data_IF_641756261128
#
_entry.id   IF_641756261128
#
_cell.length_a   1.000
_cell.length_b   1.000
_cell.length_c   1.000
_cell.angle_alpha   90.00
_cell.angle_beta   90.00
_cell.angle_gamma   90.00
#
_symmetry.space_group_name_H-M   'P 1'
#
loop_
_entity.id
_entity.type
_entity.pdbx_description
1 polymer ?
#
# COMPACT_ATOMS: atom_id res chain seq x y z
N UNK A 1 -10.13 -24.12 -4.53
CA UNK A 1 -10.19 -22.52 -4.46
C UNK A 1 -8.76 -22.13 -4.83
N UNK A 2 -8.08 -21.31 -5.92
CA UNK A 2 -7.00 -21.01 -5.39
C UNK A 2 -6.54 -19.46 -5.62
N UNK A 3 -5.43 -20.31 -4.08
CA UNK A 3 -5.16 -18.71 -3.28
C UNK A 3 -4.42 -18.06 -3.86
N UNK A 4 -4.59 -16.99 -4.11
CA UNK A 4 -4.52 -15.54 -5.19
C UNK A 4 -3.07 -15.05 -4.27
N UNK A 5 -2.30 -15.15 -5.37
CA UNK A 5 -0.90 -14.92 -5.58
C UNK A 5 -0.88 -13.17 -4.62
N UNK A 6 -0.65 -13.68 -3.41
CA UNK A 6 -0.27 -12.52 -2.24
C UNK A 6 1.05 -11.44 -2.78
N UNK A 7 0.86 -10.59 -3.30
CA UNK A 7 2.43 -10.19 -3.60
C UNK A 7 2.89 -9.33 -2.14
N UNK A 8 3.51 -10.04 -1.50
CA UNK A 8 4.32 -9.60 -0.18
C UNK A 8 5.23 -9.05 -0.23
N UNK A 9 5.32 -8.03 -1.16
CA UNK A 9 7.17 -6.90 -1.32
C UNK A 9 6.86 -6.15 -2.27
N UNK A 10 7.57 -5.02 -1.90
CA UNK A 10 7.67 -4.05 -3.10
C UNK A 10 9.35 -3.90 -3.45
N UNK A 11 9.54 -3.83 -5.10
CA UNK A 11 10.30 -3.84 -5.60
C UNK A 11 10.71 -2.48 -5.67
N UNK A 12 12.51 -1.77 -5.64
CA UNK A 12 12.49 -0.71 -6.19
C UNK A 12 11.77 0.46 -5.00
N UNK A 13 10.99 1.72 -5.06
CA UNK A 13 10.56 2.28 -4.40
C UNK A 13 8.89 1.86 -4.20
N UNK A 14 8.68 0.86 -5.13
CA UNK A 14 7.12 0.50 -5.05
C UNK A 14 6.16 1.42 -5.47
N UNK A 15 6.22 1.91 -6.22
CA UNK A 15 5.38 2.36 -7.53
C UNK A 15 4.40 1.59 -8.26
N UNK A 16 4.70 0.66 -8.86
CA UNK A 16 4.38 -0.70 -9.17
C UNK A 16 3.67 -1.90 -8.42
N UNK A 17 3.60 -1.63 -7.04
CA UNK A 17 3.20 -2.77 -6.13
C UNK A 17 1.70 -2.14 -5.97
N UNK A 18 1.39 -3.51 -6.32
CA UNK A 18 -0.46 -3.51 -6.15
C UNK A 18 -0.99 -4.89 -5.86
N UNK A 19 -0.08 -4.94 -4.36
CA UNK A 19 -0.76 -6.11 -3.65
C UNK A 19 -1.18 -5.52 -2.73
N UNK A 20 -2.11 -6.07 -1.52
CA UNK A 20 -3.12 -5.99 -0.77
C UNK A 20 -2.67 -5.80 0.96
N UNK A 21 -1.76 -5.49 1.03
CA UNK A 21 -1.22 -4.86 2.35
C UNK A 21 -1.80 -3.36 2.74
N UNK A 22 -1.77 -3.27 4.10
CA UNK A 22 -3.02 -2.57 4.72
C UNK A 22 -2.88 -2.11 5.72
N UNK A 23 -1.68 -2.05 6.08
CA UNK A 23 -1.07 -1.58 7.58
C UNK A 23 0.36 -1.11 7.48
N UNK A 24 0.28 0.14 8.05
CA UNK A 24 1.82 0.97 8.39
C UNK A 24 2.83 0.71 9.22
N UNK A 25 3.79 1.30 9.18
CA UNK A 25 5.01 1.05 9.90
C UNK A 25 4.36 0.83 11.81
N UNK A 26 3.70 1.94 11.84
CA UNK A 26 3.07 2.16 13.23
C UNK A 26 2.26 1.16 13.65
N UNK A 27 1.97 0.54 12.43
CA UNK A 27 0.38 -0.77 13.04
C UNK A 27 -0.53 -0.29 13.18
N UNK A 28 -1.31 1.09 12.23
CA UNK A 28 -2.32 1.61 11.97
C UNK A 28 -2.88 0.88 10.98
N UNK A 29 -4.02 1.29 10.33
CA UNK A 29 -5.11 0.29 9.18
C UNK A 29 -5.04 1.61 8.25
N UNK A 30 -4.56 1.25 6.99
CA UNK A 30 -5.26 2.49 6.15
C UNK A 30 -6.33 2.78 5.94
N UNK A 31 -6.68 3.84 5.57
CA UNK A 31 -8.03 3.94 4.89
C UNK A 31 -7.97 3.99 3.77
N UNK A 32 -9.40 3.43 3.02
CA UNK A 32 -9.67 3.41 1.78
C UNK A 32 -9.36 4.88 0.84
N UNK A 33 -8.68 4.17 -0.01
CA UNK A 33 -8.23 5.75 -0.86
C UNK A 33 -9.36 6.58 -1.24
N UNK A 34 -10.50 5.80 -1.70
CA UNK A 34 -11.78 6.58 -1.81
C UNK A 34 -13.19 7.19 -1.26
N UNK A 35 -12.32 7.44 0.13
CA UNK A 35 -13.28 8.09 1.50
C UNK A 35 -13.56 9.49 1.08
N UNK A 36 -14.84 10.05 1.17
CA UNK A 36 -14.76 11.32 0.95
C UNK A 36 -13.72 11.71 1.86
N UNK A 37 -13.28 12.31 2.80
CA UNK A 37 -12.51 13.18 3.89
C UNK A 37 -11.19 13.17 3.37
N UNK A 38 -10.65 12.38 2.48
CA UNK A 38 -9.34 12.24 0.91
C UNK A 38 -9.79 13.28 -0.14
N UNK A 39 -11.11 13.64 -0.39
CA UNK A 39 -11.33 14.18 -1.45
C UNK A 39 -10.82 15.03 -2.28
N UNK A 40 -9.91 16.09 -1.44
CA UNK A 40 -9.13 17.26 -1.34
C UNK A 40 -7.61 17.24 -1.63
N UNK A 41 -7.25 15.62 -0.85
CA UNK A 41 -6.12 15.32 -1.00
C UNK A 41 -5.17 15.30 -2.29
N UNK A 42 -4.20 15.14 -2.85
CA UNK A 42 -3.36 15.38 -4.07
C UNK A 42 -3.72 13.75 -4.63
N UNK A 43 -3.47 13.17 -3.61
CA UNK A 43 -3.41 11.20 -4.13
C UNK A 43 -4.59 11.25 -3.54
N UNK A 44 -6.12 10.67 -4.36
CA UNK A 44 -7.05 9.92 -3.45
C UNK A 44 -7.66 9.07 -4.71
N UNK A 45 -8.81 8.38 -4.31
CA UNK A 45 -9.49 7.63 -5.08
C UNK A 45 -10.45 8.23 -6.28
N UNK A 46 -10.86 9.70 -6.65
CA UNK A 46 -11.53 10.51 -7.07
C UNK A 46 -10.82 11.34 -8.29
N UNK A 47 -9.24 11.29 -8.16
CA UNK A 47 -8.51 11.39 -9.68
C UNK A 47 -9.28 10.96 -10.96
N UNK A 48 -8.93 11.40 -11.94
CA UNK A 48 -9.16 10.92 -13.08
C UNK A 48 -8.11 9.69 -13.19
N UNK A 49 -6.76 10.09 -12.74
CA UNK A 49 -5.66 8.64 -13.69
C UNK A 49 -5.62 8.01 -12.24
N UNK A 50 -6.70 7.98 -10.87
CA UNK A 50 -6.46 7.28 -9.82
C UNK A 50 -6.34 5.70 -10.02
N UNK A 51 -6.74 4.54 -11.10
CA UNK A 51 -6.72 3.59 -11.31
C UNK A 51 -5.13 3.28 -11.91
N UNK A 52 -5.02 4.05 -12.43
CA UNK A 52 -3.40 4.23 -12.88
C UNK A 52 -2.46 3.84 -12.17
N UNK A 53 -2.64 4.80 -10.64
CA UNK A 53 -1.80 5.10 -9.90
C UNK A 53 -2.15 4.09 -8.79
N UNK A 54 -3.42 2.87 -8.77
CA UNK A 54 -3.89 1.59 -8.02
C UNK A 54 -4.29 2.53 -6.95
N UNK A 55 -4.72 3.71 -6.94
CA UNK A 55 -5.91 4.13 -5.96
C UNK A 55 -7.32 3.90 -6.54
N UNK A 56 -8.38 3.70 -5.24
CA UNK A 56 -10.13 3.19 -5.73
C UNK A 56 -10.33 2.92 -4.51
N UNK A 57 -11.52 1.93 -4.37
CA UNK A 57 -12.71 1.77 -3.32
C UNK A 57 -11.68 0.15 -2.55
N UNK A 58 -10.69 0.82 -2.21
CA UNK A 58 -9.66 -0.20 -1.14
C UNK A 58 -8.36 0.31 -0.75
N UNK A 59 -8.27 0.03 0.69
CA UNK A 59 -6.99 0.45 1.30
C UNK A 59 -5.89 -0.53 0.94
N UNK A 60 -5.61 -0.83 0.57
CA UNK A 60 -3.90 -0.75 0.39
C UNK A 60 -3.09 -0.09 0.04
N UNK A 61 -1.70 -0.18 0.59
CA UNK A 61 -0.82 0.52 0.31
C UNK A 61 -0.34 0.96 -1.10
N UNK A 62 0.21 2.08 -1.62
CA UNK A 62 0.77 2.56 -2.80
C UNK A 62 1.57 3.79 -2.51
N UNK A 63 2.25 3.61 -3.85
CA UNK A 63 2.80 4.87 -3.75
C UNK A 63 2.81 5.90 -5.06
N UNK A 64 1.51 6.73 -5.08
CA UNK A 64 1.43 7.28 -6.54
C UNK A 64 2.08 8.68 -6.83
N UNK A 65 2.97 8.90 -5.90
CA UNK A 65 4.13 10.37 -6.02
C UNK A 65 5.70 9.75 -5.71
N UNK A 66 5.49 8.49 -6.10
CA UNK A 66 7.09 8.16 -6.44
C UNK A 66 8.14 8.24 -4.91
N UNK A 67 7.71 8.07 -3.39
CA UNK A 67 8.36 8.59 -2.81
C UNK A 67 9.21 7.13 -2.48
N UNK A 68 10.10 7.47 -0.91
CA UNK A 68 10.65 5.82 -1.09
C UNK A 68 10.13 4.90 -1.16
N UNK A 69 8.97 4.30 -0.24
CA UNK A 69 7.85 3.27 -0.32
C UNK A 69 6.74 3.68 -0.28
N UNK A 70 6.07 2.17 -0.48
CA UNK A 70 4.18 2.83 -0.13
C UNK A 70 4.15 2.95 1.32
N UNK A 71 2.94 4.20 1.07
CA UNK A 71 2.47 4.59 1.87
C UNK A 71 0.69 4.70 1.56
N UNK A 72 0.29 4.94 2.80
CA UNK A 72 -1.28 4.96 3.01
C UNK A 72 -1.93 5.75 4.01
N UNK A 73 -3.00 6.51 3.95
CA UNK A 73 -3.44 7.60 4.66
C UNK A 73 -4.11 6.72 5.87
N UNK A 74 -4.22 7.52 7.07
CA UNK A 74 -4.18 7.15 7.92
C UNK A 74 -5.20 8.27 9.03
N UNK A 75 -6.30 7.99 10.09
CA UNK A 75 -6.67 9.09 10.66
C UNK A 75 -6.09 8.95 12.34
N UNK A 76 -5.24 10.31 12.38
CA UNK A 76 -4.56 9.86 14.31
C UNK A 76 -4.88 11.04 14.20
N UNK A 77 -5.51 11.26 16.03
CA UNK A 77 -5.04 12.36 16.69
C UNK A 77 -6.64 13.06 16.02
N UNK A 78 -7.25 13.03 15.32
CA UNK A 78 -8.49 14.03 14.94
C UNK A 78 -8.29 14.75 13.48
N UNK A 79 -7.42 13.58 12.94
CA UNK A 79 -6.77 14.38 11.50
C UNK A 79 -6.54 12.99 10.68
N UNK A 80 -6.13 13.54 9.04
CA UNK A 80 -5.95 12.62 7.96
C UNK A 80 -4.69 13.29 7.71
N UNK A 81 -4.02 12.03 8.12
CA UNK A 81 -2.64 12.45 7.56
C UNK A 81 -2.03 11.00 6.90
N UNK A 82 -0.81 10.81 6.38
CA UNK A 82 -0.55 9.16 5.85
C UNK A 82 1.00 9.13 6.58
N UNK A 83 0.75 7.98 6.79
CA UNK A 83 2.38 6.90 6.98
C UNK A 83 2.38 5.64 6.39
N UNK A 84 3.94 5.85 5.95
CA UNK A 84 4.50 4.78 5.24
C UNK A 84 3.98 3.50 6.26
N UNK A 85 4.04 2.83 4.97
CA UNK A 85 3.35 0.83 5.14
C UNK A 85 4.97 -0.13 5.68
N UNK A 86 4.21 -1.21 6.85
CA UNK A 86 5.15 -1.78 6.58
C UNK A 86 5.32 -3.04 5.53
N UNK A 87 5.16 -2.56 4.29
CA UNK A 87 5.36 -3.76 2.89
C UNK A 87 6.78 -4.05 3.16
N UNK A 88 7.31 -5.20 2.73
CA UNK A 88 8.75 -5.74 2.80
C UNK A 88 8.95 -5.16 1.86
N UNK A 89 10.44 -4.84 1.40
CA UNK A 89 11.13 -4.75 0.35
C UNK A 89 11.72 -6.25 -0.03
N UNK A 90 11.57 -6.59 -1.61
CA UNK A 90 11.67 -7.46 -2.09
C UNK A 90 13.11 -7.79 -1.55
N UNK A 91 13.99 -6.81 -2.29
CA UNK A 91 15.24 -6.96 -1.41
C UNK A 91 15.96 -6.82 -0.22
N UNK A 92 15.33 -6.63 0.83
CA UNK A 92 15.80 -7.18 1.99
C UNK A 92 14.90 -8.25 2.42
N UNK A 93 14.18 -8.45 2.07
CA UNK A 93 13.39 -9.95 2.35
C UNK A 93 14.62 -11.06 1.90
N UNK A 94 15.24 -12.07 2.65
CA UNK A 94 15.42 -13.25 1.80
C UNK A 94 14.45 -13.78 1.97
N UNK A 95 13.57 -13.95 0.76
CA UNK A 95 13.13 -15.26 0.29
C UNK A 95 13.57 -16.31 0.26
N UNK A 96 13.44 -16.92 1.36
CA UNK A 96 13.59 -18.34 1.72
C UNK A 96 12.84 -18.41 0.74
N UNK A 97 12.65 -19.33 -0.25
CA UNK A 97 11.90 -20.65 -1.06
C UNK A 97 11.74 -21.72 0.24
N UNK A 98 10.83 -21.71 0.57
CA UNK A 98 10.60 -22.87 1.23
C UNK A 98 10.66 -23.92 0.64
N UNK A 99 11.90 -24.47 0.09
CA UNK A 99 12.69 -25.86 -0.43
C UNK A 99 12.13 -26.28 0.83
N UNK A 100 10.60 -27.05 1.21
CA UNK A 100 10.59 -28.64 1.41
C UNK A 100 11.32 -29.43 0.72
N UNK A 101 12.79 -29.63 1.72
CA UNK A 101 12.99 -31.19 1.79
C UNK A 101 12.05 -31.89 2.87
N UNK A 102 11.29 -32.60 2.19
CA UNK A 102 11.23 -34.00 2.73
C UNK A 102 10.27 -34.58 1.48
#
# INVERSE_FOLDING_TARGET
MRQGIRIKCYRNAGVTYRGTWSVTESGAECLNWNINGLMDRKYSGQRKDAAELGLGNHNYCRNPDEDSRPWCYVYKGGKYTWEHCSVPSCSKGTCRRTENGL
#
